data_IF_479162525240
#
_entry.id   IF_479162525240
#
_cell.length_a   1.000
_cell.length_b   1.000
_cell.length_c   1.000
_cell.angle_alpha   90.00
_cell.angle_beta   90.00
_cell.angle_gamma   90.00
#
_symmetry.space_group_name_H-M   'P 1'
#
loop_
_entity.id
_entity.type
_entity.pdbx_description
1 polymer ?
#
# COMPACT_ATOMS: atom_id res chain seq x y z
N UNK A 1 2.29 23.69 17.79
CA UNK A 1 3.64 22.92 17.20
C UNK A 1 3.39 22.46 15.72
N UNK A 2 4.23 22.94 14.73
CA UNK A 2 3.46 22.20 13.41
C UNK A 2 4.24 21.28 13.34
N UNK A 3 3.64 20.07 12.88
CA UNK A 3 4.33 18.90 12.91
C UNK A 3 4.39 18.99 11.45
N UNK A 4 5.92 19.27 11.30
CA UNK A 4 6.57 18.96 9.85
C UNK A 4 6.32 17.34 9.39
N UNK A 5 5.34 17.11 8.44
CA UNK A 5 5.22 16.04 7.94
C UNK A 5 6.74 15.64 7.17
N UNK A 6 7.34 14.97 7.84
CA UNK A 6 8.75 14.39 7.16
C UNK A 6 8.31 13.60 5.89
N UNK A 7 8.00 14.13 4.66
CA UNK A 7 7.73 13.59 2.88
C UNK A 7 8.59 12.86 2.94
N UNK A 8 8.49 11.31 2.98
CA UNK A 8 10.02 10.01 3.16
C UNK A 8 10.25 10.89 1.73
N UNK A 9 11.38 10.58 1.51
CA UNK A 9 11.70 10.42 -0.29
C UNK A 9 11.45 9.65 -0.66
N UNK A 10 11.10 9.56 -1.95
CA UNK A 10 10.77 8.54 -2.73
C UNK A 10 12.08 7.72 -3.28
N UNK A 11 11.55 6.68 -3.33
CA UNK A 11 12.98 5.57 -3.92
C UNK A 11 13.53 5.81 -5.06
N UNK A 12 14.64 5.29 -5.74
CA UNK A 12 15.29 5.59 -6.97
C UNK A 12 14.20 5.00 -7.91
N UNK A 13 13.96 3.94 -7.63
CA UNK A 13 13.20 3.21 -8.32
C UNK A 13 12.17 2.42 -8.10
N UNK A 14 10.96 2.30 -8.55
CA UNK A 14 9.77 1.29 -8.39
C UNK A 14 9.52 0.20 -9.23
N UNK A 15 9.49 -0.90 -8.76
CA UNK A 15 9.15 -2.17 -9.75
C UNK A 15 7.27 -2.85 -9.44
N UNK A 16 6.72 -3.07 -10.55
CA UNK A 16 5.86 -4.15 -10.45
C UNK A 16 5.79 -5.08 -11.53
N UNK A 17 5.52 -6.43 -10.64
CA UNK A 17 5.36 -7.71 -11.19
C UNK A 17 3.83 -8.12 -11.81
N UNK A 18 4.19 -8.71 -12.46
CA UNK A 18 2.31 -9.65 -13.54
C UNK A 18 2.59 -10.19 -14.33
N UNK A 19 1.67 -10.61 -15.33
CA UNK A 19 1.46 -10.72 -16.71
C UNK A 19 2.27 -10.01 -17.70
N UNK A 20 3.13 -9.89 -18.91
CA UNK A 20 3.71 -9.34 -19.29
C UNK A 20 2.17 -8.35 -20.13
N UNK A 21 1.52 -8.75 -20.48
CA UNK A 21 0.58 -8.70 -21.31
C UNK A 21 -0.32 -6.97 -20.43
N UNK A 22 -0.29 -7.23 -19.13
CA UNK A 22 -0.68 -6.53 -18.49
C UNK A 22 0.80 -5.21 -18.32
N UNK A 23 1.61 -5.43 -18.14
CA UNK A 23 2.87 -5.03 -17.60
C UNK A 23 2.95 -3.66 -19.46
N UNK A 24 2.46 -4.48 -20.07
CA UNK A 24 2.69 -3.74 -21.82
C UNK A 24 1.96 -2.61 -21.86
N UNK A 25 0.10 -2.93 -21.32
CA UNK A 25 -0.83 -1.70 -21.32
C UNK A 25 0.06 -0.31 -20.38
N UNK A 26 0.57 -1.37 -18.98
CA UNK A 26 1.22 -0.01 -18.21
C UNK A 26 2.30 0.65 -19.02
N UNK A 27 3.21 0.01 -19.46
CA UNK A 27 4.36 0.87 -20.25
C UNK A 27 3.79 1.76 -21.29
N UNK A 28 2.90 1.19 -22.14
CA UNK A 28 2.52 2.14 -23.79
C UNK A 28 1.17 2.39 -23.05
N UNK A 29 0.34 2.29 -22.81
CA UNK A 29 -0.50 3.35 -22.13
C UNK A 29 -1.13 3.98 -21.44
N UNK A 30 -0.09 3.43 -20.34
CA UNK A 30 0.05 4.59 -18.92
C UNK A 30 -1.86 3.29 -18.22
N UNK A 31 -2.05 2.50 -18.43
CA UNK A 31 -2.74 1.71 -17.71
C UNK A 31 -2.93 0.95 -16.34
N UNK A 32 -3.16 1.83 -15.57
CA UNK A 32 -2.84 1.34 -13.70
C UNK A 32 -3.92 1.00 -13.56
N UNK A 33 -4.41 0.24 -12.55
CA UNK A 33 -5.39 -0.36 -11.80
C UNK A 33 -5.05 -0.31 -10.21
N UNK A 34 -6.39 0.70 -9.67
CA UNK A 34 -5.80 1.09 -8.83
C UNK A 34 -7.15 0.18 -8.10
N UNK A 35 -6.81 -0.34 -6.89
CA UNK A 35 -7.79 -1.84 -6.03
C UNK A 35 -8.17 -1.00 -5.08
N UNK A 36 -9.23 -1.68 -4.69
CA UNK A 36 -9.84 -0.83 -3.27
C UNK A 36 -9.22 -2.22 -2.36
N UNK A 37 -8.75 -1.77 -1.16
CA UNK A 37 -8.77 -2.35 0.37
C UNK A 37 -9.37 -3.39 0.04
N UNK A 38 -10.66 -3.71 0.35
CA UNK A 38 -11.79 -4.67 0.55
C UNK A 38 -11.29 -5.35 -0.95
N UNK A 39 -11.30 -5.09 -1.54
CA UNK A 39 -10.71 -6.44 -3.03
C UNK A 39 -9.79 -7.10 -2.87
N UNK A 40 -8.80 -6.72 -1.98
CA UNK A 40 -7.08 -7.24 -1.94
C UNK A 40 -7.78 -7.96 -0.33
N UNK A 41 -8.56 -7.96 0.21
CA UNK A 41 -9.03 -8.66 1.40
C UNK A 41 -9.74 -9.70 0.99
N UNK A 42 -10.43 -9.83 -0.50
CA UNK A 42 -11.75 -10.54 -0.99
C UNK A 42 -10.72 -11.42 -2.28
N UNK A 43 -9.17 -11.35 -2.46
CA UNK A 43 -8.26 -11.77 -3.36
C UNK A 43 -8.36 -13.51 -2.99
N UNK A 44 -8.95 -13.99 -3.78
CA UNK A 44 -8.80 -15.79 -3.99
C UNK A 44 -7.44 -16.50 -4.85
N UNK A 45 -6.69 -17.28 -3.91
CA UNK A 45 -5.98 -18.03 -4.75
C UNK A 45 -4.40 -17.07 -4.51
N UNK A 46 -4.35 -16.11 -4.31
CA UNK A 46 -2.95 -15.01 -4.62
C UNK A 46 -2.69 -14.79 -3.02
N UNK A 47 -2.39 -15.71 -2.38
CA UNK A 47 -1.88 -15.56 -0.41
C UNK A 47 -1.61 -14.58 -0.45
N UNK A 48 -0.40 -14.49 -1.04
CA UNK A 48 0.89 -13.22 -0.60
C UNK A 48 0.27 -12.44 -1.10
N UNK A 49 -0.37 -11.68 -1.86
CA UNK A 49 -1.16 -10.64 -1.92
C UNK A 49 -2.26 -10.59 -1.22
N UNK A 50 -2.97 -10.91 -0.56
CA UNK A 50 -4.25 -11.39 0.27
C UNK A 50 -4.10 -11.01 2.00
N UNK A 51 -4.34 -9.32 2.07
CA UNK A 51 -4.32 -8.89 3.30
C UNK A 51 -5.62 -8.35 3.86
N UNK A 52 -5.61 -7.86 5.18
CA UNK A 52 -6.69 -7.01 5.16
C UNK A 52 -6.03 -5.72 5.63
N UNK A 53 -5.91 -5.06 4.54
CA UNK A 53 -5.34 -3.31 4.20
C UNK A 53 -6.10 -2.70 4.88
N UNK A 54 -7.29 -2.40 5.45
CA UNK A 54 -8.02 -1.40 6.53
C UNK A 54 -7.94 -1.61 7.97
N UNK A 55 -7.04 -3.08 8.23
CA UNK A 55 -7.31 -3.45 9.75
C UNK A 55 -5.17 -4.22 10.12
N UNK A 56 -4.92 -3.15 10.82
CA UNK A 56 -3.43 -3.39 11.76
C UNK A 56 -3.20 -3.79 12.89
N UNK A 57 -2.90 -5.25 13.17
CA UNK A 57 -2.95 -5.66 14.48
C UNK A 57 -1.80 -6.08 14.67
N UNK A 58 -0.95 -5.23 16.34
CA UNK A 58 0.08 -5.73 17.20
C UNK A 58 -0.22 -6.26 18.25
N UNK A 59 0.19 -7.42 18.23
CA UNK A 59 0.42 -8.33 19.42
C UNK A 59 1.60 -8.05 20.52
N UNK A 60 1.55 -7.08 21.27
CA UNK A 60 2.46 -6.89 22.20
C UNK A 60 2.61 -7.57 24.01
N UNK A 61 4.35 -8.08 24.30
CA UNK A 61 3.85 -8.65 25.65
C UNK A 61 3.33 -7.90 26.78
N UNK A 62 2.85 -8.40 27.39
CA UNK A 62 2.48 -7.79 28.67
C UNK A 62 3.14 -6.71 29.48
N UNK A 63 4.60 -6.99 29.00
CA UNK A 63 5.45 -6.67 30.29
C UNK A 63 6.16 -5.02 29.26
N UNK A 64 5.65 -5.22 28.40
CA UNK A 64 6.31 -3.84 27.35
C UNK A 64 4.48 -2.55 27.25
N UNK A 65 3.71 -2.96 27.97
CA UNK A 65 2.39 -2.60 27.91
C UNK A 65 2.19 -1.84 29.54
N UNK A 66 2.01 -0.17 30.21
CA UNK A 66 1.52 0.49 30.79
C UNK A 66 0.14 0.14 30.59
N UNK A 67 -1.10 -0.29 31.07
CA UNK A 67 -2.52 0.15 31.37
C UNK A 67 -2.73 0.98 32.85
N UNK A 68 -3.32 2.28 32.57
CA UNK A 68 -4.21 2.74 33.73
C UNK A 68 -5.57 3.26 33.32
N UNK A 69 -6.09 2.84 34.39
CA UNK A 69 -7.30 3.14 34.57
C UNK A 69 -7.49 4.67 34.90
N UNK A 70 -8.10 5.01 33.64
CA UNK A 70 -8.41 6.86 34.14
C UNK A 70 -9.43 7.27 35.00
N UNK A 71 -10.15 6.26 35.19
CA UNK A 71 -11.34 6.37 36.68
C UNK A 71 -11.02 6.31 38.06
N UNK A 72 -9.80 5.98 38.01
CA UNK A 72 -9.27 5.20 39.32
C UNK A 72 -7.87 5.22 39.55
N UNK A 73 -6.97 6.21 38.58
CA UNK A 73 -5.38 6.03 38.46
C UNK A 73 -4.65 5.21 38.91
N UNK A 74 -5.38 3.86 38.57
CA UNK A 74 -4.33 2.61 38.96
C UNK A 74 -3.86 1.80 38.00
N UNK A 75 -2.54 1.40 37.86
CA UNK A 75 -2.53 0.32 36.68
C UNK A 75 -3.26 -0.56 37.10
N UNK A 76 -3.26 -1.36 35.07
CA UNK A 76 -3.58 -2.34 35.08
C UNK A 76 -2.54 -3.61 34.53
N UNK A 77 -2.53 -4.63 35.15
CA UNK A 77 -1.57 -5.70 34.40
C UNK A 77 -2.63 -6.26 33.64
N UNK A 78 -2.39 -6.32 32.54
CA UNK A 78 -2.19 -7.63 31.85
C UNK A 78 -1.99 -9.07 31.87
N UNK A 79 -3.08 -10.06 31.53
CA UNK A 79 -2.73 -11.42 31.79
C UNK A 79 -2.85 -12.07 30.98
N UNK A 80 -2.12 -11.29 29.43
CA UNK A 80 -1.40 -12.32 28.54
C UNK A 80 -0.93 -10.82 28.02
N UNK A 81 -0.58 -11.05 26.38
CA UNK A 81 -0.11 -10.11 25.64
C UNK A 81 -1.19 -9.45 25.31
N UNK A 82 -1.28 -7.82 24.77
CA UNK A 82 -2.17 -6.97 24.46
C UNK A 82 -2.26 -7.02 23.02
N UNK A 83 -3.57 -6.98 22.55
CA UNK A 83 -3.38 -6.48 20.77
C UNK A 83 -4.32 -5.56 21.09
N UNK A 84 -3.31 -4.72 19.99
CA UNK A 84 -3.67 -3.44 19.74
C UNK A 84 -4.21 -3.72 17.85
N UNK A 85 -5.62 -3.16 18.06
CA UNK A 85 -5.93 -3.04 16.50
C UNK A 85 -6.13 -1.69 16.30
N UNK A 86 -5.30 -1.63 15.27
CA UNK A 86 -6.02 0.02 14.22
C UNK A 86 -6.69 -0.25 12.53
N UNK A 87 -7.71 0.40 12.91
CA UNK A 87 -8.85 0.00 11.83
C UNK A 87 -9.18 1.21 11.36
N UNK A 88 -9.37 0.87 9.89
CA UNK A 88 -9.85 2.22 9.09
C UNK A 88 -11.65 2.31 9.22
N UNK A 89 -12.08 3.07 9.32
CA UNK A 89 -13.87 3.26 8.79
C UNK A 89 -14.38 3.15 7.65
N UNK A 90 -13.09 3.80 6.76
CA UNK A 90 -13.62 3.30 5.29
C UNK A 90 -12.58 2.93 4.45
N UNK A 91 -13.20 2.40 2.89
CA UNK A 91 -12.46 1.74 2.31
C UNK A 91 -12.10 2.92 1.61
N UNK A 92 -11.09 2.27 0.41
CA UNK A 92 -9.81 3.52 -0.18
C UNK A 92 -9.35 2.57 -1.03
N UNK A 93 -8.67 3.49 -1.96
CA UNK A 93 -8.11 3.09 -3.64
C UNK A 93 -6.46 2.97 -3.02
N UNK A 94 -5.99 1.88 -3.79
CA UNK A 94 -4.20 1.91 -3.68
C UNK A 94 -3.73 1.27 -4.58
N UNK A 95 -2.33 1.74 -4.83
CA UNK A 95 -1.63 1.06 -6.15
C UNK A 95 -0.26 0.79 -5.01
N UNK A 96 -0.05 -0.42 -5.18
CA UNK A 96 1.40 -0.81 -5.22
C UNK A 96 2.45 -1.27 -5.63
N UNK A 97 3.54 -1.05 -5.43
CA UNK A 97 5.48 -1.34 -5.99
C UNK A 97 5.89 -2.08 -5.06
N UNK A 98 6.77 -2.53 -5.78
CA UNK A 98 8.07 -2.63 -4.55
C UNK A 98 9.05 -1.51 -4.95
N UNK A 99 9.87 -0.93 -3.58
CA UNK A 99 11.09 -0.36 -3.41
C UNK A 99 12.49 -1.33 -4.01
N UNK A 100 12.26 -2.33 -3.63
CA UNK A 100 13.67 -3.54 -4.53
C UNK A 100 13.09 -4.73 -5.53
N UNK A 101 14.16 -4.57 -6.54
CA UNK A 101 14.11 -5.71 -7.57
C UNK A 101 14.27 -6.96 -6.65
N UNK A 102 13.36 -7.45 -7.19
CA UNK A 102 13.76 -9.11 -5.98
C UNK A 102 12.90 -10.01 -6.85
N UNK A 103 13.61 -11.02 -7.45
CA UNK A 103 13.65 -12.25 -8.42
C UNK A 103 12.46 -13.42 -7.32
N UNK A 104 12.38 -13.28 -6.60
CA UNK A 104 11.46 -13.88 -5.25
C UNK A 104 10.15 -13.40 -5.72
N UNK A 105 10.15 -12.27 -5.95
CA UNK A 105 8.62 -11.68 -6.04
C UNK A 105 8.08 -12.25 -7.59
N UNK A 106 8.55 -12.82 -8.69
CA UNK A 106 8.34 -13.50 -9.46
C UNK A 106 7.39 -14.90 -9.20
N UNK A 107 7.89 -15.78 -8.16
CA UNK A 107 7.54 -16.69 -7.48
C UNK A 107 5.98 -16.62 -6.77
N UNK A 108 6.24 -15.54 -5.48
CA UNK A 108 5.07 -15.68 -4.83
C UNK A 108 3.92 -15.01 -6.07
N UNK A 109 4.19 -13.90 -6.41
CA UNK A 109 3.52 -13.29 -6.89
C UNK A 109 2.21 -14.15 -8.02
N UNK A 110 1.46 -14.55 -8.20
CA UNK A 110 0.43 -15.29 -8.97
C UNK A 110 0.35 -14.82 -10.40
N UNK A 111 1.38 -15.91 -11.53
CA UNK A 111 1.57 -15.73 -12.85
C UNK A 111 2.34 -14.33 -13.28
N UNK A 112 3.16 -13.86 -12.57
CA UNK A 112 4.24 -12.79 -12.85
C UNK A 112 5.08 -13.42 -13.61
N UNK A 113 5.50 -13.09 -14.96
CA UNK A 113 6.34 -13.69 -15.77
C UNK A 113 7.08 -12.43 -16.22
N UNK A 114 6.90 -11.34 -16.02
CA UNK A 114 7.62 -9.91 -16.03
C UNK A 114 7.89 -8.59 -15.12
N UNK A 115 8.83 -7.81 -15.21
CA UNK A 115 8.29 -7.22 -14.45
C UNK A 115 8.50 -5.40 -15.06
N UNK A 116 7.78 -4.17 -14.55
CA UNK A 116 7.48 -3.14 -15.21
C UNK A 116 8.45 -2.25 -14.20
N UNK A 117 9.47 -1.48 -14.62
CA UNK A 117 10.63 -0.81 -13.68
C UNK A 117 10.06 0.48 -13.74
N UNK A 118 10.12 0.98 -12.98
CA UNK A 118 10.16 2.73 -13.46
C UNK A 118 11.26 3.41 -12.83
N UNK A 119 11.82 4.15 -13.74
CA UNK A 119 12.96 5.18 -13.12
C UNK A 119 13.12 6.02 -13.21
N UNK A 120 12.00 7.06 -12.72
CA UNK A 120 11.66 8.19 -12.53
C UNK A 120 9.98 8.25 -11.42
N UNK A 121 10.25 7.81 -10.42
CA UNK A 121 9.33 7.63 -9.10
C UNK A 121 8.80 8.87 -8.95
N UNK A 122 9.10 10.17 -9.55
CA UNK A 122 8.53 11.67 -8.79
C UNK A 122 7.59 11.58 -10.29
N UNK A 123 8.16 12.21 -11.45
CA UNK A 123 7.57 11.61 -12.98
C UNK A 123 6.21 11.14 -13.01
N UNK A 124 6.59 9.72 -12.34
CA UNK A 124 5.31 8.93 -12.23
C UNK A 124 4.30 9.36 -11.17
N UNK A 125 4.69 9.36 -10.08
CA UNK A 125 3.59 10.31 -8.83
C UNK A 125 3.12 10.93 -9.53
N UNK A 126 3.60 12.12 -10.53
CA UNK A 126 3.13 13.54 -10.90
C UNK A 126 2.16 12.50 -11.96
N UNK A 127 2.48 12.39 -12.64
CA UNK A 127 0.93 11.74 -13.84
C UNK A 127 0.22 10.59 -13.10
N UNK A 128 0.07 9.72 -12.45
CA UNK A 128 -0.76 9.36 -11.60
C UNK A 128 -1.71 10.09 -10.93
N UNK A 129 -0.57 10.95 -9.87
CA UNK A 129 -2.09 11.58 -9.01
C UNK A 129 -2.40 12.63 -10.13
N UNK A 130 -2.29 13.34 -10.89
CA UNK A 130 -3.04 14.14 -11.91
C UNK A 130 -4.02 13.87 -12.62
N UNK A 131 -3.89 12.39 -12.66
CA UNK A 131 -4.98 11.94 -13.65
C UNK A 131 -5.80 11.81 -13.01
N UNK A 132 -5.57 11.06 -11.76
CA UNK A 132 -6.11 10.43 -10.87
C UNK A 132 -7.29 11.24 -9.75
N UNK A 133 -6.67 12.66 -9.75
CA UNK A 133 -7.60 13.34 -9.61
C UNK A 133 -9.13 14.19 -10.41
N UNK A 134 -8.47 13.79 -11.95
CA UNK A 134 -9.89 13.80 -12.74
C UNK A 134 -10.58 12.65 -12.37
N UNK A 135 -10.68 11.20 -11.91
CA UNK A 135 -12.08 10.34 -11.37
C UNK A 135 -12.29 10.73 -9.75
N UNK A 136 -11.57 10.97 -8.71
CA UNK A 136 -11.56 10.94 -7.61
C UNK A 136 -11.61 12.46 -6.75
N UNK A 137 -13.08 12.83 -7.27
CA UNK A 137 -13.26 14.12 -6.55
C UNK A 137 -12.64 13.87 -5.16
N UNK A 138 -12.77 15.24 -4.89
CA UNK A 138 -12.76 15.20 -2.98
C UNK A 138 -12.01 13.79 -2.42
N UNK A 139 -11.00 13.38 -2.68
CA UNK A 139 -9.84 12.41 -2.12
C UNK A 139 -8.44 12.53 -1.93
N UNK A 140 -8.03 12.39 -1.33
CA UNK A 140 -6.76 12.79 -0.60
C UNK A 140 -5.48 12.00 -1.36
N UNK A 141 -4.90 11.77 -2.48
CA UNK A 141 -3.46 11.15 -2.43
C UNK A 141 -3.14 11.37 -1.28
N UNK A 142 -1.80 10.06 -1.22
CA UNK A 142 -0.77 10.06 -0.35
C UNK A 142 0.08 9.03 -0.83
N UNK A 143 1.36 8.60 -1.09
CA UNK A 143 2.07 8.26 -1.04
C UNK A 143 3.76 7.85 -0.01
N UNK A 144 3.99 6.61 0.07
CA UNK A 144 4.67 6.10 1.33
C UNK A 144 5.20 4.81 1.41
N UNK A 145 6.11 4.69 1.99
CA UNK A 145 7.28 3.25 2.43
C UNK A 145 5.52 2.33 3.22
N UNK A 146 5.70 0.97 2.73
CA UNK A 146 4.77 0.73 4.09
C UNK A 146 5.95 0.28 5.04
N UNK A 147 5.35 -0.11 6.60
CA UNK A 147 6.25 0.07 7.43
C UNK A 147 5.56 -1.81 7.99
N UNK A 148 6.57 -2.12 8.41
CA UNK A 148 6.30 -3.44 8.53
C UNK A 148 6.48 -3.94 10.18
N UNK A 149 5.79 -4.79 10.67
CA UNK A 149 5.41 -5.12 11.88
C UNK A 149 5.26 -4.88 12.90
N UNK A 150 5.07 -3.02 12.97
CA UNK A 150 5.00 -1.98 13.82
C UNK A 150 3.87 -0.95 13.12
N UNK A 151 2.93 -0.29 13.67
CA UNK A 151 1.55 0.91 12.84
C UNK A 151 2.77 1.92 12.21
N UNK A 152 2.28 2.63 11.09
CA UNK A 152 3.03 3.67 10.38
C UNK A 152 2.83 4.56 11.38
N UNK A 153 2.60 6.18 10.66
CA UNK A 153 2.19 7.21 11.42
C UNK A 153 1.54 8.02 10.21
N UNK A 154 1.32 6.86 9.58
CA UNK A 154 -0.12 6.77 8.18
C UNK A 154 -0.69 6.16 8.28
N UNK A 155 -0.89 5.51 9.39
CA UNK A 155 -1.87 4.70 10.04
C UNK A 155 -1.94 3.31 8.87
N UNK A 156 -2.80 2.04 9.25
CA UNK A 156 -3.38 1.25 9.17
C UNK A 156 -2.84 0.79 7.38
N UNK A 157 -3.38 1.54 6.59
CA UNK A 157 -3.17 1.82 5.09
C UNK A 157 -1.78 1.68 4.98
N UNK A 158 -0.48 1.96 5.74
CA UNK A 158 0.59 1.89 5.93
C UNK A 158 1.57 0.71 6.68
N UNK A 159 0.70 0.18 7.12
CA UNK A 159 1.10 -0.67 8.22
C UNK A 159 0.82 -2.29 7.95
N UNK A 160 1.76 -3.43 7.70
CA UNK A 160 2.07 -4.31 7.20
C UNK A 160 2.16 -5.65 8.55
N UNK A 161 1.80 -6.49 8.66
CA UNK A 161 2.42 -7.95 9.43
C UNK A 161 3.84 -8.37 8.88
N UNK A 162 5.09 -8.79 9.74
CA UNK A 162 5.97 -9.18 8.83
C UNK A 162 5.80 -10.14 8.14
N UNK A 163 5.25 -10.97 7.80
CA UNK A 163 5.33 -12.11 7.08
C UNK A 163 5.21 -11.67 5.53
N UNK A 164 4.61 -9.83 5.41
CA UNK A 164 4.72 -9.36 3.84
C UNK A 164 5.79 -8.41 3.89
N UNK A 165 7.01 -8.32 4.32
CA UNK A 165 7.91 -8.05 4.57
C UNK A 165 9.09 -8.18 3.30
N UNK A 166 8.73 -8.81 2.63
CA UNK A 166 8.98 -9.82 1.22
C UNK A 166 9.06 -8.57 -0.04
N UNK A 167 8.02 -8.32 0.35
CA UNK A 167 7.11 -7.33 -0.99
C UNK A 167 7.83 -6.19 -0.88
N UNK A 168 8.38 -5.60 0.51
CA UNK A 168 8.98 -4.00 -0.09
C UNK A 168 8.41 -2.69 -0.49
N UNK A 169 7.28 -2.57 -0.02
CA UNK A 169 6.08 -1.83 -0.95
C UNK A 169 6.35 -0.74 -0.73
N UNK A 170 6.13 0.30 -1.55
CA UNK A 170 5.61 1.52 -1.68
C UNK A 170 4.43 1.68 -2.09
N UNK A 171 3.66 2.14 -1.47
CA UNK A 171 2.20 2.74 -1.56
C UNK A 171 1.48 3.70 -2.18
N UNK A 172 0.94 4.02 -3.22
CA UNK A 172 -0.11 5.07 -3.48
C UNK A 172 -0.83 4.59 -3.19
N UNK A 173 -1.57 5.67 -1.97
CA UNK A 173 -3.04 5.61 -1.63
C UNK A 173 -4.02 6.81 -1.82
N UNK A 174 -5.65 6.65 -2.28
CA UNK A 174 -6.21 8.00 -2.19
C UNK A 174 -7.47 7.65 -1.23
N UNK A 175 -7.32 8.39 0.25
CA UNK A 175 -8.97 7.97 1.01
C UNK A 175 -9.50 9.32 0.92
N UNK A 176 -11.16 8.67 0.89
CA UNK A 176 -12.29 9.81 0.67
C UNK A 176 -11.99 10.35 1.72
N UNK A 177 -12.26 12.16 1.44
CA UNK A 177 -12.15 13.45 2.28
C UNK A 177 -13.85 13.47 3.78
N UNK A 178 -15.01 12.49 2.73
CA UNK A 178 -16.39 12.94 3.46
C UNK A 178 -16.50 11.43 3.16
N UNK A 179 -17.64 11.15 4.03
CA UNK A 179 -18.39 10.16 3.67
C UNK A 179 -17.49 8.59 4.15
N UNK A 180 -18.10 7.53 4.65
CA UNK A 180 -17.73 6.25 4.60
C UNK A 180 -17.77 5.63 3.27
N UNK A 181 -16.81 4.87 2.67
CA UNK A 181 -16.99 4.03 1.70
C UNK A 181 -16.77 2.52 2.04
N UNK A 182 -17.36 1.85 1.19
CA UNK A 182 -17.66 0.31 1.36
C UNK A 182 -17.85 -0.05 -0.49
N UNK A 183 -17.19 -1.22 -0.20
CA UNK A 183 -17.40 -2.12 -1.93
C UNK A 183 -17.06 -1.40 -2.63
N UNK A 184 -15.86 -0.62 -3.21
CA UNK A 184 -15.27 0.01 -3.92
C UNK A 184 -14.70 -0.49 -5.00
N UNK A 185 -15.82 -0.72 -6.52
CA UNK A 185 -14.94 -1.14 -7.68
C UNK A 185 -13.67 -0.75 -7.94
N UNK A 186 -12.79 -1.45 -8.35
CA UNK A 186 -11.52 -1.10 -9.09
C UNK A 186 -11.31 -0.45 -10.14
N UNK A 187 -11.11 0.99 -9.75
CA UNK A 187 -10.79 2.08 -10.85
C UNK A 187 -9.54 1.88 -11.71
N UNK A 188 -9.68 1.85 -12.91
CA UNK A 188 -8.62 1.99 -13.92
C UNK A 188 -8.38 3.25 -14.55
N UNK A 189 -6.85 3.81 -14.46
CA UNK A 189 -6.81 4.89 -14.94
C UNK A 189 -5.49 4.92 -15.98
N UNK A 190 -5.44 5.99 -16.82
CA UNK A 190 -4.46 6.20 -18.15
C UNK A 190 -3.74 7.62 -18.06
N UNK A 191 -2.39 7.11 -17.47
CA UNK A 191 -1.39 7.99 -17.48
C UNK A 191 -0.96 8.53 -18.63
N UNK A 192 -0.89 7.63 -19.52
CA UNK A 192 -0.10 8.35 -21.21
C UNK A 192 1.16 7.15 -21.00
N UNK A 193 1.48 7.22 -22.36
CA UNK A 193 2.76 6.17 -22.20
C UNK A 193 4.06 6.88 -21.18
N UNK A 194 4.31 5.64 -20.72
CA UNK A 194 5.38 5.84 -19.74
C UNK A 194 6.89 5.19 -19.91
N UNK A 195 6.81 5.38 -21.20
CA UNK A 195 8.56 4.66 -21.77
C UNK A 195 9.55 5.36 -21.82
N UNK A 196 9.56 6.59 -21.41
CA UNK A 196 9.86 8.00 -21.06
C UNK A 196 11.01 7.58 -19.47
N UNK A 197 10.36 6.83 -18.80
CA UNK A 197 10.24 6.88 -17.19
C UNK A 197 10.33 5.25 -16.87
N UNK A 198 9.91 4.18 -17.90
CA UNK A 198 9.75 2.61 -17.24
C UNK A 198 10.38 1.92 -18.53
N UNK A 199 10.55 0.91 -17.90
CA UNK A 199 11.11 -0.47 -18.92
C UNK A 199 10.20 -1.45 -18.57
N UNK A 200 9.60 -2.46 -19.37
CA UNK A 200 9.87 -3.55 -19.19
C UNK A 200 10.79 -4.93 -19.17
N UNK A 201 11.05 -5.64 -18.57
CA UNK A 201 11.82 -6.89 -17.90
C UNK A 201 11.16 -8.30 -17.63
N UNK A 202 11.62 -8.94 -18.37
CA UNK A 202 11.56 -10.73 -18.50
C UNK A 202 11.57 -11.34 -17.25
N UNK A 203 10.93 -12.45 -16.61
CA UNK A 203 11.53 -13.49 -15.82
C UNK A 203 12.68 -14.00 -16.94
N UNK A 204 14.24 -13.81 -15.44
CA UNK A 204 14.85 -14.57 -16.72
C UNK A 204 14.75 -16.18 -15.86
#
# INVERSE_FOLDING_TARGET
>A
MTRSILIEKRPEKLFRYSKRKWLEKSLYEGEFRLVSATYIKSLQGDAPRQDDEMCFELSLPQEDVDITCLTTGRPIIPSSNVIITDELETDYFMLCLSIKKDSYLFDEFKESDSCLIIHDPNEFSERIFQTSELYLKNWVPHDARVIYGQSSQHGPSYSKPFKYLFQHEWRFCWLPLMGRQSNLECLTIKIGNIEDIAELVDRF
#
